data_IF_473697538861
#
_entry.id   IF_473697538861
#
_cell.length_a   1.000
_cell.length_b   1.000
_cell.length_c   1.000
_cell.angle_alpha   90.00
_cell.angle_beta   90.00
_cell.angle_gamma   90.00
#
_symmetry.space_group_name_H-M   'P 1'
#
loop_
_entity.id
_entity.type
_entity.pdbx_description
1 polymer ?
#
# COMPACT_ATOMS: atom_id res chain seq x y z
N UNK A 1 41.20 -13.26 18.31
CA UNK A 1 40.79 -12.08 17.90
C UNK A 1 39.70 -12.58 18.40
N UNK A 2 38.67 -12.94 17.97
CA UNK A 2 36.94 -12.86 17.75
C UNK A 2 36.34 -13.17 19.43
N UNK A 3 36.90 -13.62 20.24
CA UNK A 3 36.52 -14.20 21.22
C UNK A 3 36.40 -13.78 22.51
N UNK A 4 36.62 -12.41 22.30
CA UNK A 4 36.45 -10.71 23.43
C UNK A 4 35.62 -9.91 22.39
N UNK A 5 34.87 -10.02 21.27
CA UNK A 5 34.17 -9.09 20.99
C UNK A 5 32.68 -10.12 21.28
N UNK A 6 32.74 -10.97 21.94
CA UNK A 6 31.20 -12.02 22.12
C UNK A 6 30.89 -11.77 23.56
N UNK A 7 31.42 -10.93 24.52
CA UNK A 7 30.84 -10.64 25.97
C UNK A 7 30.70 -9.35 26.24
N UNK A 8 30.60 -8.58 24.86
CA UNK A 8 30.07 -7.00 25.11
C UNK A 8 28.50 -7.06 24.84
N UNK A 9 28.29 -6.72 26.02
CA UNK A 9 26.78 -7.23 26.63
C UNK A 9 25.85 -5.90 25.92
N UNK A 10 24.84 -6.71 25.13
CA UNK A 10 24.11 -5.87 24.31
C UNK A 10 23.93 -3.92 24.72
N UNK A 11 23.48 -4.02 25.88
CA UNK A 11 23.17 -2.61 26.34
C UNK A 11 23.98 -1.67 26.11
N UNK A 12 25.37 -1.93 26.01
CA UNK A 12 26.75 -1.29 25.25
C UNK A 12 26.78 -0.82 23.64
N UNK A 13 25.63 -1.04 23.22
CA UNK A 13 25.60 -1.59 22.12
C UNK A 13 24.30 -0.10 21.52
N UNK A 14 23.53 -0.12 22.42
CA UNK A 14 22.48 0.82 21.84
C UNK A 14 21.21 -0.11 21.81
N UNK A 15 21.62 -1.51 21.56
CA UNK A 15 20.40 -2.94 21.17
C UNK A 15 19.51 -3.09 22.45
N UNK A 16 19.47 -2.36 23.43
CA UNK A 16 18.43 -2.92 24.21
C UNK A 16 17.33 -1.88 24.19
N UNK A 17 16.22 -2.25 22.99
CA UNK A 17 14.87 -2.07 23.06
C UNK A 17 14.79 -2.27 24.13
N UNK A 18 13.42 -1.23 24.71
CA UNK A 18 12.77 -1.52 25.97
C UNK A 18 11.96 -2.30 26.33
N UNK A 19 11.62 -2.99 27.26
CA UNK A 19 10.22 -4.32 27.60
C UNK A 19 9.44 -3.77 27.25
N UNK A 20 8.67 -2.39 26.85
CA UNK A 20 7.33 -2.40 26.26
C UNK A 20 7.73 -1.84 24.78
N UNK A 21 6.92 -2.67 23.55
CA UNK A 21 6.97 -2.51 22.77
C UNK A 21 6.05 -1.69 21.92
N UNK A 22 6.18 -1.08 20.87
CA UNK A 22 5.72 -0.27 20.37
C UNK A 22 5.46 -0.33 18.74
N UNK A 23 4.35 -0.72 17.96
CA UNK A 23 4.34 -0.77 16.65
C UNK A 23 4.36 -0.26 15.90
N UNK A 24 5.02 -0.19 14.87
CA UNK A 24 5.26 1.18 13.56
C UNK A 24 5.06 0.45 12.72
N UNK A 25 3.77 0.87 12.15
CA UNK A 25 3.08 0.20 10.81
C UNK A 25 3.47 1.50 9.66
N UNK A 26 4.23 1.40 9.03
CA UNK A 26 4.26 2.17 7.68
C UNK A 26 3.22 1.97 6.35
N UNK A 27 2.68 3.16 6.06
CA UNK A 27 1.70 3.32 4.97
C UNK A 27 2.34 4.24 3.80
N UNK A 28 2.91 3.97 3.04
CA UNK A 28 3.48 4.75 1.75
C UNK A 28 3.25 4.29 0.19
N UNK A 29 2.85 5.58 -0.46
CA UNK A 29 2.62 5.33 -1.37
C UNK A 29 0.72 5.38 -1.52
N UNK A 30 0.70 5.51 -2.90
CA UNK A 30 -0.84 5.18 -3.50
C UNK A 30 -1.49 4.15 -3.12
N UNK A 31 -2.72 4.60 -2.37
CA UNK A 31 -3.59 3.27 -2.03
C UNK A 31 -4.29 2.23 -3.02
N UNK A 32 -4.18 0.59 -3.20
CA UNK A 32 -5.12 0.20 -4.08
C UNK A 32 -5.37 -1.20 -3.14
N UNK A 33 -6.68 -1.41 -3.52
CA UNK A 33 -7.51 -2.68 -2.59
C UNK A 33 -6.41 -3.72 -2.61
N UNK A 34 -6.27 -4.38 -3.93
CA UNK A 34 -5.75 -5.48 -3.96
C UNK A 34 -4.29 -5.40 -4.96
N UNK A 35 -3.73 -6.03 -4.93
CA UNK A 35 -2.07 -5.80 -5.56
C UNK A 35 -2.17 -5.77 -7.11
N UNK A 36 -2.13 -5.01 -7.70
CA UNK A 36 -1.90 -4.90 -9.29
C UNK A 36 -1.57 -5.79 -9.72
N UNK A 37 -1.60 -6.51 -11.34
CA UNK A 37 -0.37 -7.46 -11.68
C UNK A 37 0.68 -6.89 -11.87
N UNK A 38 0.67 -5.25 -12.64
CA UNK A 38 1.90 -4.64 -13.16
C UNK A 38 2.17 -3.59 -11.98
N UNK A 39 2.34 -4.06 -10.11
CA UNK A 39 2.37 -3.61 -9.19
C UNK A 39 3.77 -3.82 -9.15
N UNK A 40 4.97 -2.99 -8.59
CA UNK A 40 6.36 -3.64 -8.40
C UNK A 40 5.75 -4.32 -6.74
N UNK A 41 6.39 -4.90 -6.37
CA UNK A 41 7.46 -5.38 -5.23
C UNK A 41 7.70 -4.10 -4.34
N UNK A 42 6.53 -3.45 -3.25
CA UNK A 42 6.55 -2.44 -2.53
C UNK A 42 6.19 -1.48 -3.25
N UNK A 43 5.68 -0.89 -4.32
CA UNK A 43 4.90 -0.17 -4.89
C UNK A 43 3.34 -0.12 -3.89
N UNK A 44 3.49 0.93 -3.00
CA UNK A 44 2.22 1.53 -2.37
C UNK A 44 1.77 0.66 -1.54
N UNK A 45 0.42 1.15 -0.65
CA UNK A 45 -0.31 0.50 -0.12
C UNK A 45 -1.44 -0.62 -0.57
N UNK A 46 -1.30 -1.60 -0.07
CA UNK A 46 -1.76 -2.85 -0.36
C UNK A 46 -2.91 -2.88 0.63
N UNK A 47 -4.47 -2.44 0.87
CA UNK A 47 -5.45 -2.44 1.94
C UNK A 47 -5.49 -3.92 2.49
N UNK A 48 -5.45 -4.59 2.05
CA UNK A 48 -5.74 -6.08 2.63
C UNK A 48 -4.60 -6.26 3.33
N UNK A 49 -3.60 -6.35 3.08
CA UNK A 49 -2.02 -6.62 3.44
C UNK A 49 -1.97 -5.61 5.02
N UNK A 50 -2.27 -4.17 4.46
CA UNK A 50 -2.27 -3.56 5.92
C UNK A 50 -3.60 -3.70 6.87
N UNK A 51 -4.36 -4.05 6.42
CA UNK A 51 -5.70 -4.71 7.56
C UNK A 51 -4.85 -5.80 8.01
N UNK A 52 -4.40 -6.51 7.44
CA UNK A 52 -4.06 -8.07 8.40
C UNK A 52 -2.62 -7.71 9.79
N UNK A 53 -2.04 -6.58 8.75
CA UNK A 53 -0.79 -5.85 10.02
C UNK A 53 -1.48 -5.66 10.97
N UNK A 54 -2.90 -4.56 10.82
CA UNK A 54 -3.50 -3.51 11.77
C UNK A 54 -4.31 -4.85 12.58
N UNK A 55 -4.75 -6.11 12.50
CA UNK A 55 -5.20 -7.18 12.93
C UNK A 55 -4.32 -8.12 14.11
N UNK A 56 -2.88 -8.55 13.40
CA UNK A 56 -2.06 -8.71 13.79
C UNK A 56 -1.67 -8.05 15.29
N UNK A 57 -1.66 -6.42 15.20
CA UNK A 57 -0.97 -5.76 16.34
C UNK A 57 -2.12 -5.83 17.08
N UNK A 58 -3.32 -5.72 16.80
CA UNK A 58 -4.43 -5.92 17.67
C UNK A 58 -4.70 -6.57 18.22
N UNK A 59 -4.03 -8.10 18.03
CA UNK A 59 -4.82 -9.30 18.49
C UNK A 59 -3.06 -9.66 19.96
N UNK A 60 -2.02 -9.02 18.91
CA UNK A 60 -0.72 -9.26 20.02
C UNK A 60 -0.46 -7.96 21.31
N UNK A 61 -0.69 -8.78 22.33
CA UNK A 61 -0.33 -7.96 23.80
C UNK A 61 0.84 -7.94 24.17
N UNK A 62 1.50 -7.97 22.88
CA UNK A 62 2.83 -7.60 23.40
C UNK A 62 3.53 -5.77 22.64
N UNK A 63 2.16 -5.90 22.22
CA UNK A 63 2.42 -3.91 21.78
C UNK A 63 1.75 -3.39 22.80
N UNK A 64 1.77 -2.54 23.29
CA UNK A 64 1.72 -0.99 24.15
C UNK A 64 0.62 -0.12 23.16
N UNK A 65 1.22 0.40 22.40
CA UNK A 65 0.39 1.04 21.19
C UNK A 65 0.96 0.83 20.03
N UNK A 66 0.66 1.32 19.21
CA UNK A 66 0.77 1.37 17.08
C UNK A 66 1.15 2.75 16.79
N UNK A 67 1.46 3.01 16.12
CA UNK A 67 2.12 4.28 15.70
C UNK A 67 1.44 3.84 13.81
N UNK A 68 0.78 4.66 13.17
CA UNK A 68 0.66 4.38 11.93
C UNK A 68 1.28 5.57 11.51
N UNK A 69 2.67 5.19 10.77
CA UNK A 69 3.31 6.64 9.96
C UNK A 69 2.86 6.59 8.72
N UNK A 70 2.49 7.48 8.00
CA UNK A 70 1.83 7.76 6.48
C UNK A 70 2.38 8.76 5.94
N UNK A 71 2.74 8.50 4.57
CA UNK A 71 3.45 8.98 3.65
C UNK A 71 2.45 8.45 2.20
N UNK A 72 1.45 9.12 1.91
CA UNK A 72 0.11 9.07 0.68
C UNK A 72 -0.45 9.92 0.56
N UNK A 73 -0.74 9.90 -0.89
CA UNK A 73 -1.90 10.88 -1.44
C UNK A 73 -2.96 10.57 -1.45
N UNK A 74 -3.38 9.28 -1.32
CA UNK A 74 -4.45 8.42 -1.15
C UNK A 74 -5.34 7.39 -2.11
N UNK A 75 -5.73 7.04 -2.57
CA UNK A 75 -6.22 6.04 -3.47
C UNK A 75 -7.47 5.64 -3.53
N UNK A 76 -7.40 4.10 -3.50
CA UNK A 76 -9.10 3.53 -3.55
C UNK A 76 -9.78 3.95 -2.18
N UNK A 77 -10.71 4.60 -2.53
CA UNK A 77 -11.76 4.64 -1.12
C UNK A 77 -12.31 3.71 -0.58
N UNK A 78 -12.84 2.37 -1.31
CA UNK A 78 -13.37 1.29 -0.70
C UNK A 78 -12.10 0.72 0.03
N UNK A 79 -10.80 0.79 0.17
CA UNK A 79 -9.61 0.27 0.71
C UNK A 79 -9.02 1.24 1.55
N UNK A 80 -9.44 2.61 1.21
CA UNK A 80 -9.21 3.64 3.05
C UNK A 80 -10.35 3.37 4.20
N UNK A 81 -11.76 2.98 3.53
CA UNK A 81 -12.56 3.40 3.81
C UNK A 81 -12.45 1.57 4.91
N UNK A 82 -12.44 0.25 4.61
CA UNK A 82 -11.93 -0.88 4.85
C UNK A 82 -10.52 -0.36 6.10
N UNK A 83 -9.81 0.21 5.79
CA UNK A 83 -8.76 0.78 6.79
C UNK A 83 -8.91 1.35 7.65
N UNK A 84 -9.72 2.30 7.65
CA UNK A 84 -10.55 3.11 8.73
C UNK A 84 -11.26 2.22 9.61
N UNK A 85 -11.84 1.86 9.24
CA UNK A 85 -12.90 -0.01 9.85
C UNK A 85 -11.47 -0.32 10.59
N UNK A 86 -10.81 -1.10 10.25
CA UNK A 86 -9.97 -1.33 11.35
C UNK A 86 -8.72 -0.74 12.25
N UNK A 87 -8.58 0.23 12.12
CA UNK A 87 -7.58 1.21 12.50
C UNK A 87 -8.45 1.89 13.30
N UNK A 88 -9.90 2.20 13.46
CA UNK A 88 -10.99 2.23 14.94
C UNK A 88 -11.00 1.00 15.50
N UNK A 89 -10.78 0.10 15.02
CA UNK A 89 -10.91 -1.29 15.71
C UNK A 89 -9.71 -1.32 16.77
N UNK A 90 -8.49 -0.90 15.85
CA UNK A 90 -7.51 -1.47 16.57
C UNK A 90 -7.22 -0.01 17.99
N UNK A 91 -7.45 0.81 17.84
CA UNK A 91 -7.67 2.19 18.55
C UNK A 91 -8.31 1.67 19.95
N UNK A 92 -9.93 1.07 19.66
CA UNK A 92 -10.71 0.81 20.72
C UNK A 92 -10.10 -0.38 21.68
N UNK A 93 -8.74 -1.21 21.27
CA UNK A 93 -8.27 -1.81 21.89
C UNK A 93 -6.64 -1.05 22.72
N UNK A 94 -5.96 -0.54 22.14
CA UNK A 94 -4.99 0.32 22.84
C UNK A 94 -4.76 1.46 21.95
N UNK A 95 -3.62 2.52 22.46
CA UNK A 95 -3.82 3.36 21.74
C UNK A 95 -2.83 3.60 20.30
N UNK A 96 -3.87 4.44 19.49
CA UNK A 96 -3.05 4.60 18.14
C UNK A 96 -2.67 6.11 17.69
N UNK A 97 -1.50 6.35 17.15
CA UNK A 97 -1.17 7.47 16.75
C UNK A 97 -1.06 7.24 15.37
N UNK A 98 -1.70 8.50 14.28
CA UNK A 98 -1.11 8.93 13.22
C UNK A 98 0.37 10.23 13.13
N UNK A 99 0.78 9.66 12.61
CA UNK A 99 1.99 10.40 12.31
C UNK A 99 2.13 10.51 11.00
N UNK A 100 1.98 11.54 10.21
CA UNK A 100 2.00 11.77 8.74
C UNK A 100 3.40 12.50 8.62
N UNK A 101 3.95 12.01 7.49
CA UNK A 101 5.49 12.42 6.91
C UNK A 101 5.25 13.89 6.20
N UNK A 102 5.54 13.32 4.94
CA UNK A 102 5.16 14.50 3.26
C UNK A 102 4.35 14.79 3.15
N UNK A 103 3.55 13.79 2.88
CA UNK A 103 1.87 13.92 2.37
C UNK A 103 0.67 12.81 3.02
N UNK A 104 -0.03 13.22 3.37
CA UNK A 104 -0.73 12.39 3.95
C UNK A 104 -2.55 12.70 3.62
N UNK A 105 -3.20 12.76 2.27
CA UNK A 105 -3.99 13.52 2.17
C UNK A 105 -4.74 12.42 1.21
N UNK A 106 -6.56 12.90 1.03
CA UNK A 106 -7.23 11.84 1.05
C UNK A 106 -7.49 10.73 1.63
N UNK A 107 -7.34 9.90 0.68
CA UNK A 107 -7.14 8.15 1.69
C UNK A 107 -6.17 8.00 2.94
N UNK A 108 -5.12 8.43 2.90
CA UNK A 108 -3.90 9.21 3.67
C UNK A 108 -4.91 10.16 5.13
N UNK A 109 -4.84 10.58 4.91
CA UNK A 109 -6.03 11.46 5.23
C UNK A 109 -7.53 10.42 6.25
N UNK A 110 -7.72 10.16 5.55
CA UNK A 110 -8.79 8.86 5.73
C UNK A 110 -8.20 7.59 6.58
N UNK A 111 -6.95 7.43 6.40
CA UNK A 111 -6.38 6.58 7.60
C UNK A 111 -5.85 7.15 8.83
N UNK A 112 -5.52 8.24 8.95
CA UNK A 112 -5.11 9.22 10.00
C UNK A 112 -6.37 9.51 10.86
N UNK A 113 -7.61 10.08 10.54
CA UNK A 113 -8.47 10.54 10.65
C UNK A 113 -9.35 9.24 12.24
N UNK A 114 -9.19 7.74 11.99
CA UNK A 114 -9.33 6.98 12.60
C UNK A 114 -8.46 6.31 14.17
N UNK A 115 -7.34 7.54 14.19
CA UNK A 115 -6.44 6.91 15.05
C UNK A 115 -6.86 8.11 16.17
N UNK A 116 -6.51 7.51 17.09
CA UNK A 116 -6.66 8.81 18.06
C UNK A 116 -6.12 10.18 18.22
N UNK A 117 -5.18 10.40 17.95
CA UNK A 117 -3.97 11.60 17.91
C UNK A 117 -3.73 11.13 16.41
N UNK A 118 -3.63 12.58 15.83
CA UNK A 118 -3.04 12.78 14.33
C UNK A 118 -1.70 13.97 14.89
N UNK A 119 -0.32 13.46 14.39
CA UNK A 119 0.59 14.24 14.17
C UNK A 119 1.02 14.70 12.82
N UNK A 120 1.06 15.44 12.73
CA UNK A 120 2.01 16.17 11.22
C UNK A 120 3.14 17.03 11.58
N UNK A 121 4.20 16.77 10.19
CA UNK A 121 4.86 18.16 10.34
C UNK A 121 4.34 19.31 10.11
N UNK A 122 5.44 20.52 10.25
CA UNK A 122 5.00 21.77 9.71
C UNK A 122 4.49 22.06 7.78
N UNK A 123 5.30 21.18 7.23
CA UNK A 123 5.14 21.06 5.88
C UNK A 123 4.47 20.29 5.34
N UNK A 124 4.16 18.83 6.07
CA UNK A 124 2.87 18.27 5.46
C UNK A 124 1.83 18.66 5.14
N UNK A 125 1.84 17.94 3.46
CA UNK A 125 0.66 17.77 2.70
C UNK A 125 -0.41 16.56 3.30
N UNK A 126 -1.78 17.70 3.96
CA UNK A 126 -3.18 16.85 4.29
C UNK A 126 -4.04 17.30 4.00
N UNK A 127 -5.00 17.30 4.48
CA UNK A 127 -6.86 17.13 4.32
C UNK A 127 -6.79 16.36 2.71
N UNK A 128 -7.34 16.97 1.43
CA UNK A 128 -8.04 16.54 0.30
C UNK A 128 -9.00 16.07 0.69
N UNK A 129 -9.79 16.54 1.71
CA UNK A 129 -11.28 15.36 2.12
C UNK A 129 -12.44 15.91 0.85
N UNK A 130 -12.10 15.26 -0.12
CA UNK A 130 -12.73 15.02 -1.30
C UNK A 130 -12.62 13.99 -2.39
N UNK A 131 -13.49 13.71 -3.12
CA UNK A 131 -13.66 12.60 -3.95
C UNK A 131 -13.54 12.80 -5.26
N UNK A 132 -12.68 12.21 -6.00
CA UNK A 132 -12.58 12.40 -7.77
C UNK A 132 -13.07 11.41 -8.49
N UNK A 133 -13.60 11.03 -9.41
CA UNK A 133 -14.13 10.11 -9.99
C UNK A 133 -14.52 9.78 -11.74
N UNK A 134 -14.42 9.51 -12.60
CA UNK A 134 -14.58 9.75 -13.96
C UNK A 134 -14.47 8.24 -14.71
N UNK A 135 -14.60 8.11 -16.03
CA UNK A 135 -14.54 7.32 -17.31
C UNK A 135 -13.76 7.72 -18.23
N UNK A 136 -12.92 7.34 -18.81
CA UNK A 136 -12.24 7.50 -20.26
C UNK A 136 -14.11 7.87 -21.43
N UNK A 137 -13.09 8.65 -22.15
CA UNK A 137 -13.99 8.38 -23.39
C UNK A 137 -13.19 8.01 -24.51
N UNK A 138 -12.79 7.34 -25.22
CA UNK A 138 -11.94 6.94 -25.99
C UNK A 138 -12.78 6.86 -27.79
N UNK A 139 -14.26 7.27 -27.47
CA UNK A 139 -14.84 7.56 -29.12
C UNK A 139 -14.03 8.10 -30.45
N UNK A 140 -13.68 9.16 -29.97
CA UNK A 140 -12.57 10.27 -30.88
C UNK A 140 -11.59 9.08 -31.29
N UNK A 141 -11.05 9.19 -30.35
CA UNK A 141 -9.37 7.51 -30.62
C UNK A 141 -9.87 6.49 -31.37
N UNK A 142 -11.05 5.70 -31.54
CA UNK A 142 -11.46 4.50 -32.22
C UNK A 142 -11.36 5.00 -33.29
N UNK A 143 -12.37 6.36 -33.91
CA UNK A 143 -12.57 6.77 -35.15
C UNK A 143 -11.57 6.86 -35.90
N UNK A 144 -10.41 7.47 -35.24
CA UNK A 144 -9.11 7.63 -35.79
C UNK A 144 -8.37 6.60 -36.05
N UNK A 145 -8.57 5.80 -35.49
CA UNK A 145 -7.60 4.67 -35.59
C UNK A 145 -8.32 3.16 -36.53
N UNK A 146 -9.66 3.81 -36.59
CA UNK A 146 -10.65 2.82 -37.56
C UNK A 146 -10.94 1.59 -36.99
N UNK A 147 -11.07 1.49 -35.44
CA UNK A 147 -11.60 0.27 -34.60
C UNK A 147 -12.80 0.60 -33.89
N UNK A 148 -13.96 -0.28 -34.16
CA UNK A 148 -15.18 -0.52 -34.16
C UNK A 148 -15.66 -1.27 -32.74
N UNK A 149 -15.81 -0.68 -31.33
CA UNK A 149 -16.58 -1.67 -30.62
C UNK A 149 -17.85 -1.54 -30.62
N UNK A 150 -18.31 -2.71 -30.65
CA UNK A 150 -19.75 -3.34 -30.27
C UNK A 150 -20.12 -4.09 -28.82
N UNK A 151 -20.89 -3.19 -27.89
CA UNK A 151 -21.50 -4.08 -26.99
C UNK A 151 -22.64 -4.75 -26.97
N UNK A 152 -22.74 -5.81 -26.83
CA UNK A 152 -23.97 -6.53 -26.19
C UNK A 152 -24.47 -6.57 -24.71
N UNK A 153 -25.17 -5.84 -24.01
CA UNK A 153 -25.29 -6.41 -22.61
C UNK A 153 -26.60 -5.85 -22.30
N UNK A 154 -26.67 -6.72 -21.09
CA UNK A 154 -28.32 -6.88 -20.47
C UNK A 154 -28.18 -6.20 -19.13
N UNK A 155 -29.07 -5.32 -19.22
CA UNK A 155 -29.39 -4.13 -18.28
C UNK A 155 -29.35 -3.16 -18.25
N UNK A 156 -30.33 -1.98 -17.81
CA UNK A 156 -30.08 -0.48 -17.76
C UNK A 156 -28.61 0.11 -18.09
N UNK A 157 -28.31 -0.34 -17.15
CA UNK A 157 -27.00 0.24 -16.28
C UNK A 157 -25.45 -0.33 -16.77
N UNK A 158 -25.50 -1.84 -17.13
CA UNK A 158 -24.71 -2.72 -17.76
C UNK A 158 -23.58 -2.73 -17.77
N UNK A 159 -23.47 -0.98 -19.05
CA UNK A 159 -22.83 -0.06 -19.75
C UNK A 159 -21.51 1.02 -19.19
N UNK A 160 -22.40 1.16 -17.65
CA UNK A 160 -22.19 2.23 -17.25
C UNK A 160 -20.26 2.38 -17.17
N UNK A 161 -19.63 1.20 -16.65
CA UNK A 161 -17.85 1.77 -17.29
C UNK A 161 -17.71 0.96 -17.88
N UNK A 162 -18.17 0.40 -18.64
CA UNK A 162 -17.82 -0.76 -20.03
C UNK A 162 -17.88 0.18 -21.38
N UNK A 163 -18.54 0.86 -21.65
CA UNK A 163 -18.82 1.73 -22.67
C UNK A 163 -18.05 3.07 -22.78
N UNK A 164 -16.42 2.99 -22.50
CA UNK A 164 -15.82 3.73 -22.87
C UNK A 164 -15.92 4.56 -24.24
N UNK A 165 -16.70 3.90 -25.46
CA UNK A 165 -16.52 4.34 -26.86
C UNK A 165 -17.23 5.86 -26.91
N UNK A 166 -18.41 5.92 -25.48
CA UNK A 166 -19.18 7.25 -25.72
C UNK A 166 -19.11 8.02 -24.34
N UNK A 167 -20.05 9.15 -23.99
CA UNK A 167 -19.67 9.87 -23.10
C UNK A 167 -21.44 8.82 -22.21
N UNK A 168 -21.41 9.46 -20.82
CA UNK A 168 -22.58 8.81 -20.10
C UNK A 168 -23.77 9.33 -21.19
N UNK A 169 -25.11 8.34 -20.62
CA UNK A 169 -25.96 8.66 -20.99
C UNK A 169 -26.32 9.75 -19.80
N UNK A 170 -27.76 10.30 -20.00
CA UNK A 170 -28.20 11.19 -18.72
C UNK A 170 -28.43 10.71 -17.54
N UNK A 171 -29.13 9.71 -17.44
CA UNK A 171 -29.17 8.11 -16.54
C UNK A 171 -28.12 8.13 -15.79
N UNK A 172 -27.25 7.82 -16.66
CA UNK A 172 -25.74 7.16 -16.37
C UNK A 172 -25.00 7.92 -15.45
N UNK A 173 -25.09 9.44 -16.10
CA UNK A 173 -24.31 10.72 -15.42
C UNK A 173 -25.19 11.16 -14.03
N UNK A 174 -26.25 11.13 -13.80
CA UNK A 174 -26.94 11.45 -12.79
C UNK A 174 -26.75 10.55 -11.51
N UNK A 175 -26.57 8.65 -12.43
CA UNK A 175 -26.31 7.95 -10.95
C UNK A 175 -24.65 7.93 -10.54
N UNK A 176 -24.09 8.61 -11.34
CA UNK A 176 -23.03 8.51 -11.33
C UNK A 176 -21.73 9.44 -10.09
N UNK A 177 -22.94 10.16 -10.71
CA UNK A 177 -22.72 12.06 -9.91
C UNK A 177 -23.23 11.96 -8.08
N UNK A 178 -24.61 10.96 -8.11
CA UNK A 178 -25.03 10.80 -6.92
C UNK A 178 -24.43 9.94 -6.05
N UNK A 179 -23.76 8.87 -6.81
CA UNK A 179 -22.22 8.05 -6.44
C UNK A 179 -21.45 8.81 -5.57
N UNK A 180 -20.76 9.62 -6.44
CA UNK A 180 -19.89 10.96 -6.16
C UNK A 180 -19.91 11.18 -5.07
N UNK A 181 -21.02 11.88 -4.35
CA UNK A 181 -21.62 12.81 -3.78
C UNK A 181 -21.68 12.20 -2.18
N UNK A 182 -22.35 11.19 -2.75
CA UNK A 182 -22.55 10.18 -1.14
C UNK A 182 -21.32 9.70 -0.99
N UNK A 183 -19.91 8.93 -1.73
CA UNK A 183 -19.07 8.94 -1.15
C UNK A 183 -18.23 10.02 0.02
N UNK A 184 -18.37 11.63 -1.15
CA UNK A 184 -18.07 12.72 -0.51
C UNK A 184 -18.71 12.85 0.77
N UNK A 185 -20.19 12.94 0.97
CA UNK A 185 -20.30 13.10 2.20
C UNK A 185 -20.40 11.97 3.30
N UNK A 186 -20.07 10.71 3.20
CA UNK A 186 -19.08 9.85 3.84
C UNK A 186 -18.32 9.91 4.49
N UNK A 187 -17.04 10.64 3.63
CA UNK A 187 -15.55 10.99 4.29
C UNK A 187 -15.75 12.01 4.66
N UNK A 188 -16.50 13.15 4.85
CA UNK A 188 -16.82 14.01 5.09
C UNK A 188 -17.68 14.11 6.93
N UNK A 189 -18.44 13.28 6.48
CA UNK A 189 -19.36 13.50 7.92
C UNK A 189 -18.37 12.34 9.25
N UNK A 190 -17.53 11.30 8.51
CA UNK A 190 -16.73 10.23 9.82
C UNK A 190 -15.47 11.37 9.98
N UNK A 191 -15.02 12.43 9.14
CA UNK A 191 -14.07 13.47 9.20
C UNK A 191 -14.50 14.47 10.58
N UNK A 192 -15.74 15.02 9.92
CA UNK A 192 -16.37 15.70 11.18
C UNK A 192 -16.69 14.82 12.46
N UNK A 193 -16.83 13.34 12.61
CA UNK A 193 -16.87 12.86 13.93
C UNK A 193 -15.62 12.05 14.37
N UNK A 194 -14.76 11.96 13.55
CA UNK A 194 -13.40 12.20 14.27
C UNK A 194 -12.79 13.28 14.77
N UNK A 195 -12.93 14.07 14.42
CA UNK A 195 -12.26 15.80 14.87
C UNK A 195 -13.58 16.48 15.60
N UNK A 196 -14.10 15.67 16.45
CA UNK A 196 -15.55 16.43 16.71
C UNK A 196 -15.90 17.73 16.40
N UNK A 197 -16.48 17.66 15.37
CA UNK A 197 -16.60 19.11 14.66
C UNK A 197 -18.00 18.59 13.75
N UNK A 198 -18.18 20.22 13.70
CA UNK A 198 -19.78 20.16 13.31
C UNK A 198 -19.57 19.67 11.86
N UNK A 199 -20.50 18.76 10.81
CA UNK A 199 -20.74 19.22 9.38
C UNK A 199 -20.45 20.40 8.88
N UNK A 200 -20.71 21.32 9.18
CA UNK A 200 -21.04 22.91 8.76
C UNK A 200 -19.50 23.21 8.51
N UNK A 201 -18.95 23.20 9.54
CA UNK A 201 -17.85 23.33 9.98
C UNK A 201 -16.47 22.48 9.52
N UNK A 202 -17.04 21.26 9.12
CA UNK A 202 -16.22 20.33 8.38
C UNK A 202 -16.26 20.57 6.94
N UNK A 203 -16.96 20.63 6.23
CA UNK A 203 -17.50 21.27 4.75
C UNK A 203 -16.76 22.56 4.75
N UNK A 204 -16.51 23.47 5.31
CA UNK A 204 -15.54 24.50 5.41
C UNK A 204 -14.17 24.70 5.27
N UNK A 205 -13.46 23.50 5.53
CA UNK A 205 -12.27 22.74 5.60
C UNK A 205 -12.09 21.42 4.15
N UNK A 206 -13.37 20.93 3.94
CA UNK A 206 -13.19 19.93 3.07
C UNK A 206 -13.12 20.30 1.76
N UNK A 207 -13.75 20.10 0.76
CA UNK A 207 -14.14 20.36 -0.57
C UNK A 207 -13.26 20.27 -1.38
N UNK A 208 -12.12 19.52 -0.87
CA UNK A 208 -11.02 19.12 -1.84
C UNK A 208 -9.84 19.57 -1.35
N UNK A 209 -10.53 20.37 -0.76
CA UNK A 209 -8.43 21.48 0.10
C UNK A 209 -7.64 20.72 0.19
N UNK A 210 -6.12 21.20 0.04
CA UNK A 210 -5.09 20.88 0.51
C UNK A 210 -4.61 21.55 1.75
N UNK A 211 -4.11 21.06 2.92
CA UNK A 211 -3.65 22.01 3.69
C UNK A 211 -2.41 21.51 4.32
N UNK A 212 -1.08 22.94 4.54
CA UNK A 212 0.13 22.16 5.14
C UNK A 212 -0.09 21.63 6.88
N UNK A 213 0.27 21.42 7.41
CA UNK A 213 1.08 20.60 8.67
C UNK A 213 0.46 21.63 9.68
N UNK A 214 0.71 22.84 9.52
CA UNK A 214 0.59 24.07 10.33
C UNK A 214 -1.01 24.58 10.21
N UNK A 215 -1.20 24.79 8.94
CA UNK A 215 -2.37 25.22 8.66
C UNK A 215 -3.80 24.06 8.94
N UNK A 216 -3.76 22.80 8.50
CA UNK A 216 -4.31 21.46 9.33
C UNK A 216 -4.79 21.76 10.76
N UNK A 217 -3.27 21.99 11.89
CA UNK A 217 -3.49 22.29 13.05
C UNK A 217 -4.22 22.99 13.09
N UNK A 218 -4.04 24.39 12.39
CA UNK A 218 -5.11 26.08 12.54
C UNK A 218 -6.48 25.18 12.53
N UNK A 219 -6.68 24.46 11.64
CA UNK A 219 -7.92 24.16 11.15
C UNK A 219 -9.06 22.84 12.21
N UNK A 220 -8.27 22.32 12.84
CA UNK A 220 -8.60 21.32 13.60
C UNK A 220 -8.61 19.74 13.12
N UNK A 221 -7.67 19.60 11.60
CA UNK A 221 -7.36 18.90 11.37
C UNK A 221 -6.90 17.69 11.88
N UNK A 222 -5.56 18.30 12.32
CA UNK A 222 -4.34 17.33 13.65
C UNK A 222 -4.59 17.70 14.73
N UNK A 223 -4.29 17.64 15.49
CA UNK A 223 -3.68 17.42 17.13
C UNK A 223 -2.58 18.03 17.42
N UNK A 224 -1.83 17.87 16.50
CA UNK A 224 -0.79 18.52 17.12
C UNK A 224 0.71 18.32 15.50
N UNK A 225 1.45 19.48 15.91
CA UNK A 225 2.82 19.82 15.10
C UNK A 225 4.03 18.63 15.39
N UNK A 226 4.50 18.20 14.67
CA UNK A 226 5.56 17.59 14.70
C UNK A 226 5.95 16.18 13.99
N UNK A 227 6.42 15.60 13.78
CA UNK A 227 7.23 14.37 13.36
C UNK A 227 6.89 12.63 14.44
N UNK A 228 7.66 11.96 13.67
CA UNK A 228 8.00 10.51 14.31
C UNK A 228 7.77 10.66 15.55
N UNK A 229 9.07 11.37 16.47
CA UNK A 229 9.46 11.82 17.67
C UNK A 229 8.16 12.10 18.75
N UNK A 230 7.42 13.08 18.05
CA UNK A 230 6.12 13.53 18.88
C UNK A 230 5.37 12.82 19.00
N UNK A 231 4.86 11.90 17.96
CA UNK A 231 3.94 10.52 17.93
C UNK A 231 4.56 9.74 18.68
N UNK A 232 5.84 9.01 19.21
CA UNK A 232 6.51 8.47 19.90
C UNK A 232 6.08 8.58 21.58
N UNK A 233 6.12 9.92 21.51
CA UNK A 233 6.24 10.83 23.30
C UNK A 233 4.61 10.63 23.85
N UNK A 234 3.23 10.82 22.67
CA UNK A 234 2.29 10.58 23.03
C UNK A 234 1.81 9.00 22.75
N UNK A 235 2.51 8.17 22.01
CA UNK A 235 2.15 6.74 21.95
C UNK A 235 2.35 6.43 23.84
N UNK A 236 3.80 6.55 24.02
CA UNK A 236 3.96 6.55 25.19
C UNK A 236 3.17 7.09 26.47
N UNK A 237 2.90 8.06 26.37
CA UNK A 237 1.98 8.57 27.10
C UNK A 237 0.70 8.40 27.55
N UNK A 238 0.01 7.80 26.05
CA UNK A 238 -1.28 7.30 26.27
C UNK A 238 -1.39 6.12 26.60
N UNK A 239 -0.25 4.90 26.65
CA UNK A 239 -0.08 3.96 26.93
C UNK A 239 0.28 4.15 28.23
N UNK A 240 0.66 4.68 28.83
CA UNK A 240 0.95 4.73 30.45
C UNK A 240 2.37 4.34 30.76
N UNK A 241 3.07 5.19 29.85
CA UNK A 241 4.86 4.66 29.58
C UNK A 241 5.65 5.57 30.40
N UNK A 242 6.50 5.58 31.43
CA UNK A 242 7.38 7.35 31.66
C UNK A 242 8.35 7.14 30.38
N UNK A 243 7.91 8.89 30.52
CA UNK A 243 8.80 9.40 29.14
C UNK A 243 10.43 9.22 29.24
N UNK A 244 10.84 8.99 29.97
CA UNK A 244 11.97 8.29 30.01
C UNK A 244 12.70 7.30 30.13
N UNK A 245 12.01 6.37 30.07
CA UNK A 245 12.12 4.77 30.11
C UNK A 245 12.31 4.41 28.38
N UNK A 246 12.63 4.01 28.45
CA UNK A 246 13.25 3.43 26.85
C UNK A 246 11.91 2.54 26.33
N UNK A 247 11.76 2.65 24.95
CA UNK A 247 10.76 1.76 24.33
C UNK A 247 11.52 0.80 23.24
N UNK A 248 10.78 -0.18 22.79
CA UNK A 248 11.43 -1.39 21.67
C UNK A 248 10.21 -0.70 20.28
N UNK A 249 10.84 0.22 19.00
CA UNK A 249 10.00 0.21 17.79
C UNK A 249 10.11 -0.92 17.41
N UNK A 250 8.79 -1.95 16.82
CA UNK A 250 8.80 -2.91 15.77
C UNK A 250 8.21 -2.20 14.54
N UNK A 251 9.06 -2.05 13.86
CA UNK A 251 8.44 -2.00 12.24
C UNK A 251 7.75 -3.01 11.53
N UNK A 252 6.11 -3.38 11.45
CA UNK A 252 5.52 -4.25 10.84
C UNK A 252 5.62 -4.02 9.77
N UNK A 253 6.70 -3.68 8.91
CA UNK A 253 7.23 -3.44 7.72
C UNK A 253 8.03 -4.12 6.78
N UNK A 254 8.22 -5.46 7.35
CA UNK A 254 8.66 -6.34 5.76
C UNK A 254 8.24 -7.85 6.17
N UNK A 255 7.14 -7.91 4.90
CA UNK A 255 7.43 -9.90 4.34
C UNK A 255 9.18 -10.05 4.77
N UNK A 256 9.32 -10.72 5.82
CA UNK A 256 10.68 -11.89 5.18
C UNK A 256 10.95 -11.71 3.86
N UNK A 257 12.22 -10.96 3.40
CA UNK A 257 12.36 -10.97 2.29
C UNK A 257 12.69 -12.64 1.80
N UNK A 258 11.62 -13.03 0.66
CA UNK A 258 11.32 -14.12 0.21
C UNK A 258 12.92 -14.74 -0.18
N UNK A 259 13.48 -16.26 -0.24
CA UNK A 259 14.43 -16.59 -0.51
C UNK A 259 15.06 -16.13 -2.06
N UNK A 260 14.41 -16.05 -3.06
CA UNK A 260 14.08 -15.35 -4.56
C UNK A 260 14.81 -14.08 -4.57
N UNK A 261 13.69 -13.23 -3.74
CA UNK A 261 14.45 -11.61 -3.38
C UNK A 261 15.98 -11.36 -2.48
N UNK A 262 16.21 -12.39 -1.73
CA UNK A 262 17.55 -12.68 -1.25
C UNK A 262 18.49 -12.96 -2.12
N UNK A 263 18.33 -13.97 -3.27
CA UNK A 263 19.06 -14.82 -4.38
C UNK A 263 19.21 -12.87 -5.34
N UNK A 264 18.27 -12.71 -5.77
CA UNK A 264 17.90 -11.37 -6.47
C UNK A 264 18.87 -9.92 -6.06
N UNK A 265 18.82 -9.89 -5.05
CA UNK A 265 19.41 -8.92 -4.37
C UNK A 265 21.01 -9.30 -4.33
N UNK A 266 21.57 -10.11 -3.73
CA UNK A 266 23.19 -10.64 -3.63
C UNK A 266 23.56 -10.47 -5.31
N UNK A 267 22.66 -10.64 -6.42
CA UNK A 267 23.14 -10.39 -8.06
C UNK A 267 23.46 -9.19 -7.95
N UNK A 268 23.20 -8.36 -7.25
CA UNK A 268 23.67 -6.54 -7.72
C UNK A 268 25.24 -6.27 -7.19
N UNK A 269 25.70 -7.25 -6.40
CA UNK A 269 26.69 -6.92 -5.99
C UNK A 269 28.11 -7.07 -7.28
N UNK A 270 28.28 -5.96 -8.54
CA UNK A 270 29.28 -6.52 -9.63
C UNK A 270 30.52 -6.55 -8.80
N UNK A 271 30.63 -8.31 -8.59
CA UNK A 271 31.84 -8.72 -8.59
C UNK A 271 31.68 -10.47 -8.03
N UNK A 272 31.56 -10.69 -9.28
CA UNK A 272 31.53 -12.88 -8.89
C UNK A 272 30.52 -14.07 -9.15
N UNK A 273 29.75 -13.32 -10.16
CA UNK A 273 28.36 -13.98 -10.45
C UNK A 273 29.13 -15.23 -11.97
N UNK A 274 30.27 -14.60 -12.90
CA UNK A 274 30.56 -15.61 -13.79
C UNK A 274 31.56 -17.10 -12.84
N UNK A 275 32.01 -17.71 -11.87
CA UNK A 275 32.40 -18.44 -11.29
C UNK A 275 31.81 -19.03 -10.46
N UNK A 276 29.82 -18.46 -10.01
CA UNK A 276 28.95 -19.50 -9.26
C UNK A 276 28.55 -19.71 -9.81
N UNK A 277 27.50 -19.02 -11.25
CA UNK A 277 26.83 -19.96 -11.95
C UNK A 277 27.71 -21.18 -13.32
N UNK A 278 29.02 -21.07 -13.31
CA UNK A 278 29.30 -22.20 -13.79
C UNK A 278 29.22 -23.19 -12.76
N UNK A 279 29.49 -23.46 -11.30
CA UNK A 279 29.16 -24.44 -10.24
C UNK A 279 28.17 -24.80 -10.17
N UNK A 280 27.02 -24.00 -10.03
CA UNK A 280 25.60 -24.40 -10.03
C UNK A 280 25.16 -25.19 -11.34
N UNK A 281 25.49 -24.61 -12.66
CA UNK A 281 25.46 -25.43 -13.44
C UNK A 281 25.83 -27.39 -13.67
N UNK A 282 26.89 -27.17 -13.30
CA UNK A 282 27.45 -28.55 -13.00
C UNK A 282 26.75 -28.92 -12.14
N UNK A 283 26.24 -28.93 -10.81
CA UNK A 283 25.36 -29.70 -10.19
C UNK A 283 24.46 -29.88 -10.54
N UNK A 284 24.00 -28.57 -11.23
CA UNK A 284 22.57 -29.33 -12.00
C UNK A 284 22.72 -30.49 -13.15
N UNK A 285 23.60 -30.38 -13.99
CA UNK A 285 24.07 -32.13 -14.47
C UNK A 285 24.53 -33.28 -13.98
N UNK A 286 24.64 -33.42 -12.74
CA UNK A 286 24.74 -34.54 -12.08
C UNK A 286 24.02 -35.09 -11.00
N UNK A 287 22.50 -34.64 -10.84
CA UNK A 287 21.29 -35.12 -10.53
C UNK A 287 20.79 -36.35 -11.83
N UNK A 288 21.24 -37.49 -11.88
CA UNK A 288 20.41 -38.23 -12.72
C UNK A 288 19.10 -39.18 -11.69
N UNK A 289 18.10 -39.29 -12.06
CA UNK A 289 17.05 -40.51 -11.85
C UNK A 289 15.85 -39.71 -10.47
N UNK A 290 14.68 -39.10 -10.98
CA UNK A 290 13.47 -39.45 -10.19
C UNK A 290 12.49 -39.53 -11.53
N UNK A 291 12.13 -40.75 -11.88
CA UNK A 291 11.26 -41.32 -12.71
C UNK A 291 9.58 -40.90 -12.33
N UNK A 292 9.60 -39.97 -12.34
CA UNK A 292 7.50 -39.58 -12.15
C UNK A 292 6.72 -39.99 -13.13
N UNK A 293 6.15 -41.59 -12.85
CA UNK A 293 5.41 -41.89 -13.53
C UNK A 293 3.98 -41.39 -13.49
N UNK A 294 2.81 -40.52 -14.53
CA UNK A 294 1.57 -40.25 -14.25
C UNK A 294 1.33 -40.95 -15.45
N UNK A 295 -0.05 -41.96 -14.72
CA UNK A 295 -0.64 -42.93 -15.46
C UNK A 295 -1.56 -41.88 -16.42
N UNK A 296 -2.93 -41.81 -17.76
CA UNK A 296 -3.59 -41.28 -18.07
C UNK A 296 -3.80 -40.23 -18.57
N UNK A 297 -3.31 -39.45 -19.49
CA UNK A 297 -4.11 -38.77 -20.71
C UNK A 297 -3.15 -39.29 -22.08
N UNK A 298 -4.33 -40.27 -23.00
CA UNK A 298 -3.90 -40.53 -24.33
C UNK A 298 -3.92 -39.18 -24.90
N UNK A 299 -2.95 -38.22 -25.54
CA UNK A 299 -3.42 -37.64 -26.55
C UNK A 299 -2.70 -38.28 -27.68
N UNK A 300 -3.61 -38.31 -28.81
CA UNK A 300 -2.35 -39.23 -29.87
C UNK A 300 -1.92 -38.51 -30.77
N UNK A 301 -0.58 -38.83 -31.16
CA UNK A 301 0.46 -38.13 -31.57
C UNK A 301 -0.13 -37.97 -33.00
N UNK A 302 -0.54 -37.20 -33.68
CA UNK A 302 0.11 -36.88 -34.79
C UNK A 302 1.56 -36.41 -35.31
N UNK A 303 2.17 -37.11 -35.98
CA UNK A 303 3.23 -36.87 -36.61
C UNK A 303 3.79 -35.75 -37.28
N UNK A 304 4.47 -34.37 -37.36
CA UNK A 304 5.05 -33.93 -37.61
C UNK A 304 5.65 -32.34 -37.27
N UNK A 305 6.82 -31.93 -37.62
CA UNK A 305 7.27 -30.57 -37.37
C UNK A 305 7.71 -30.00 -36.31
N UNK A 306 8.64 -29.88 -36.22
CA UNK A 306 9.89 -28.77 -35.12
C UNK A 306 8.49 -28.05 -33.80
N UNK A 307 9.96 -27.65 -33.08
CA UNK A 307 9.20 -26.98 -31.87
C UNK A 307 9.18 -26.19 -31.57
N UNK A 308 8.24 -25.52 -31.16
CA UNK A 308 7.33 -23.81 -30.55
C UNK A 308 8.75 -23.02 -30.09
N UNK A 309 9.19 -22.38 -31.41
CA UNK A 309 10.15 -20.33 -30.92
C UNK A 309 8.97 -19.80 -30.68
N UNK A 310 9.69 -18.80 -29.28
CA UNK A 310 8.61 -18.24 -28.85
C UNK A 310 8.62 -16.89 -29.84
N UNK A 311 8.01 -16.20 -29.73
CA UNK A 311 7.97 -15.03 -30.91
C UNK A 311 8.66 -13.88 -30.12
N UNK A 312 8.58 -13.67 -29.34
CA UNK A 312 9.70 -13.07 -28.41
C UNK A 312 10.96 -12.99 -28.88
N UNK A 313 11.34 -14.33 -28.60
CA UNK A 313 13.01 -14.05 -28.84
C UNK A 313 13.17 -13.79 -30.01
N UNK A 314 12.76 -14.08 -31.17
CA UNK A 314 13.17 -13.23 -32.40
C UNK A 314 13.23 -11.55 -32.46
N UNK A 315 12.40 -11.27 -31.87
CA UNK A 315 12.11 -9.83 -31.59
C UNK A 315 13.52 -8.90 -30.99
N UNK A 316 14.13 -9.89 -29.82
CA UNK A 316 15.18 -9.13 -29.25
C UNK A 316 16.14 -9.49 -29.54
N UNK A 317 16.56 -10.52 -30.45
CA UNK A 317 17.72 -11.05 -31.50
C UNK A 317 17.94 -9.75 -32.51
N UNK A 318 16.91 -9.26 -33.25
CA UNK A 318 16.64 -8.73 -34.50
C UNK A 318 17.31 -6.87 -34.11
N UNK A 319 16.55 -6.73 -32.73
CA UNK A 319 17.44 -5.35 -32.18
C UNK A 319 18.65 -5.01 -31.72
N UNK A 320 19.60 -6.63 -31.21
CA UNK A 320 21.00 -6.53 -30.39
C UNK A 320 21.98 -6.66 -31.59
N UNK A 321 21.40 -7.07 -32.94
CA UNK A 321 22.15 -7.20 -34.35
C UNK A 321 22.08 -6.13 -35.17
N UNK A 322 21.51 -4.96 -34.71
CA UNK A 322 21.51 -3.77 -35.45
C UNK A 322 22.02 -2.04 -34.99
N UNK A 323 23.11 -3.08 -33.47
CA UNK A 323 24.20 -1.85 -32.80
C UNK A 323 25.33 -2.61 -32.75
#
# INVERSE_FOLDING_TARGET
GFRRYSRVRNWTLGLVGGKDLIAVLRASGSISRVRGPLSLPGSGIIGEQFIEKLRSVRESKRYKAAIIRIDSPGGDALASDLMWREIRLLAASKPVIASMADVAASGGYYMAMATDVIVAENLTLTGSIGVVTGKFNLGKLYEKIGFNKEIISRGRYAELLAAEQRPFRADEAELFERSAQNAYQQFRDKAAFSRSMDVDEMESVAQGRVWTGIQAASHGLVDATGGLSRAIAIAKLKANIPQDKPVTLVEMSRPSPTLPELLSGIGSSIAGVDTTLKDLLQELTVSEGVQARMDGIMFQRLEGGAPYANPFINLIKDYLGSI
#
